data_IF_080927877134
#
_entry.id   IF_080927877134
#
_cell.length_a   1.000
_cell.length_b   1.000
_cell.length_c   1.000
_cell.angle_alpha   90.00
_cell.angle_beta   90.00
_cell.angle_gamma   90.00
#
_symmetry.space_group_name_H-M   'P 1'
#
loop_
_entity.id
_entity.type
_entity.pdbx_description
1 polymer ?
#
# COMPACT_ATOMS: atom_id res chain seq x y z
N UNK A 1 24.95 5.42 -15.28
CA UNK A 1 24.98 5.33 -16.64
C UNK A 1 25.19 3.58 -16.68
N UNK A 2 24.32 3.23 -17.79
CA UNK A 2 24.66 1.73 -18.51
C UNK A 2 25.22 2.04 -19.54
N UNK A 3 26.26 0.88 -19.16
CA UNK A 3 27.12 1.04 -20.09
C UNK A 3 26.84 0.43 -22.00
N UNK A 4 25.74 0.71 -21.73
CA UNK A 4 24.63 -0.06 -23.36
C UNK A 4 24.37 1.33 -24.12
N UNK A 5 24.80 1.41 -25.32
CA UNK A 5 24.75 2.69 -26.25
C UNK A 5 23.71 2.64 -27.12
N UNK A 6 22.63 1.51 -26.48
CA UNK A 6 21.14 2.47 -26.82
C UNK A 6 20.39 3.21 -26.82
N UNK A 7 20.04 4.06 -27.11
CA UNK A 7 18.60 4.80 -26.96
C UNK A 7 17.63 4.01 -26.49
N UNK A 8 17.27 5.30 -24.99
CA UNK A 8 16.08 4.66 -24.65
C UNK A 8 14.43 4.33 -25.87
N UNK A 9 14.60 4.38 -26.72
CA UNK A 9 13.43 4.04 -27.47
C UNK A 9 13.66 3.31 -28.06
N UNK A 10 14.75 2.76 -28.12
CA UNK A 10 15.78 1.38 -29.06
C UNK A 10 15.35 0.44 -27.87
N UNK A 11 15.47 0.49 -26.27
CA UNK A 11 15.46 -0.56 -25.32
C UNK A 11 14.00 -0.83 -25.11
N UNK A 12 13.05 0.63 -25.21
CA UNK A 12 11.69 0.37 -24.69
C UNK A 12 10.52 -0.79 -26.28
N UNK A 13 11.61 -0.32 -27.57
CA UNK A 13 11.60 -1.44 -28.28
C UNK A 13 11.62 -3.11 -28.32
N UNK A 14 12.78 -3.07 -27.52
CA UNK A 14 13.37 -4.72 -27.08
C UNK A 14 12.24 -4.97 -26.39
N UNK A 15 11.87 -4.28 -25.22
CA UNK A 15 11.19 -4.82 -24.27
C UNK A 15 9.60 -5.53 -24.87
N UNK A 16 9.27 -4.65 -25.55
CA UNK A 16 8.22 -4.77 -25.90
C UNK A 16 8.13 -5.83 -27.09
N UNK A 17 9.20 -6.23 -27.73
CA UNK A 17 9.22 -6.88 -28.95
C UNK A 17 9.25 -8.17 -27.43
N UNK A 18 10.52 -8.46 -26.65
CA UNK A 18 10.71 -9.61 -25.90
C UNK A 18 9.49 -9.89 -25.00
N UNK A 19 8.57 -9.44 -24.79
CA UNK A 19 7.31 -9.33 -23.79
C UNK A 19 6.46 -10.02 -24.64
N UNK A 20 6.38 -9.98 -25.85
CA UNK A 20 5.36 -9.95 -26.51
C UNK A 20 5.75 -12.15 -27.11
N UNK A 21 6.98 -12.23 -27.42
CA UNK A 21 7.97 -13.01 -27.91
C UNK A 21 7.45 -14.49 -26.59
N UNK A 22 8.32 -14.01 -25.70
CA UNK A 22 8.84 -14.64 -24.55
C UNK A 22 7.38 -15.26 -23.74
N UNK A 23 6.16 -13.72 -23.60
CA UNK A 23 5.49 -14.29 -22.33
C UNK A 23 3.96 -13.86 -22.89
N UNK A 24 3.81 -14.10 -24.14
CA UNK A 24 2.45 -14.07 -25.35
C UNK A 24 1.70 -13.23 -24.54
N UNK A 25 1.98 -11.86 -24.45
CA UNK A 25 1.34 -10.50 -23.73
C UNK A 25 1.83 -9.20 -24.30
N UNK A 26 1.32 -8.47 -24.40
CA UNK A 26 1.56 -7.04 -25.07
C UNK A 26 1.93 -5.74 -24.03
N UNK A 27 3.03 -5.24 -24.19
CA UNK A 27 2.90 -3.96 -23.33
C UNK A 27 3.33 -2.37 -23.72
N UNK A 28 2.60 -1.21 -23.17
CA UNK A 28 3.03 -0.15 -24.00
C UNK A 28 4.00 0.51 -22.92
N UNK A 29 4.52 0.98 -23.53
CA UNK A 29 6.23 1.47 -22.93
C UNK A 29 5.96 3.36 -23.15
N UNK A 30 6.29 4.11 -22.24
CA UNK A 30 6.81 5.88 -22.11
C UNK A 30 8.14 5.28 -22.16
N UNK A 31 8.93 6.15 -23.11
CA UNK A 31 10.43 6.75 -22.68
C UNK A 31 10.34 8.72 -23.13
N UNK A 32 10.96 8.55 -21.85
CA UNK A 32 10.74 10.46 -21.45
C UNK A 32 12.01 10.53 -20.23
N UNK A 33 12.18 11.67 -20.05
CA UNK A 33 13.65 12.82 -19.05
C UNK A 33 12.85 12.57 -18.51
N UNK A 34 12.04 12.54 -17.64
CA UNK A 34 11.24 12.39 -16.54
C UNK A 34 10.02 11.08 -16.14
N UNK A 35 10.11 10.68 -14.81
CA UNK A 35 9.20 9.59 -14.69
C UNK A 35 7.64 9.96 -14.96
N UNK A 36 7.55 10.80 -14.74
CA UNK A 36 5.81 11.11 -14.70
C UNK A 36 5.56 11.57 -16.15
N UNK A 37 6.15 12.27 -17.53
CA UNK A 37 5.98 11.85 -18.80
C UNK A 37 6.09 10.20 -18.87
N UNK A 38 7.09 9.73 -18.56
CA UNK A 38 7.54 8.64 -19.10
C UNK A 38 5.95 7.16 -18.67
N UNK A 39 5.64 7.96 -17.78
CA UNK A 39 4.20 7.17 -16.83
C UNK A 39 2.94 7.26 -17.92
N UNK A 40 3.29 8.71 -17.99
CA UNK A 40 2.33 9.44 -19.41
C UNK A 40 2.14 8.56 -20.48
N UNK A 41 3.22 8.69 -21.42
CA UNK A 41 3.26 7.87 -22.59
C UNK A 41 2.84 6.68 -22.38
N UNK A 42 3.55 5.44 -21.76
CA UNK A 42 3.05 4.32 -21.43
C UNK A 42 1.47 4.35 -21.56
N UNK A 43 0.29 5.36 -21.36
CA UNK A 43 -0.76 5.02 -21.26
C UNK A 43 -1.59 5.99 -22.32
N UNK A 44 -0.30 6.55 -23.30
CA UNK A 44 -1.09 7.98 -24.38
C UNK A 44 -1.29 6.36 -25.48
N UNK A 45 -0.74 5.57 -25.94
CA UNK A 45 -0.99 5.10 -27.09
C UNK A 45 -1.07 3.37 -26.31
N UNK A 46 -1.87 2.61 -26.47
CA UNK A 46 -2.34 1.37 -26.54
C UNK A 46 -3.40 0.92 -27.24
N UNK A 47 -3.07 -0.74 -27.43
CA UNK A 47 -2.16 -1.68 -26.58
C UNK A 47 -0.67 -1.49 -27.64
N UNK A 48 0.08 -2.22 -27.27
CA UNK A 48 0.97 -2.55 -27.68
C UNK A 48 2.18 -1.70 -28.53
N UNK A 49 2.76 -0.78 -28.06
CA UNK A 49 3.00 0.57 -28.65
C UNK A 49 4.21 1.19 -27.53
N UNK A 50 5.46 2.08 -28.09
CA UNK A 50 5.95 2.98 -27.57
C UNK A 50 5.69 4.19 -28.12
N UNK A 51 5.71 5.10 -26.82
CA UNK A 51 5.63 6.57 -27.22
C UNK A 51 6.83 7.47 -26.28
N UNK A 52 7.70 8.46 -27.17
CA UNK A 52 8.74 9.11 -26.95
C UNK A 52 7.87 10.36 -26.55
N UNK A 53 8.56 11.02 -25.22
CA UNK A 53 8.29 12.62 -24.98
C UNK A 53 9.33 12.70 -25.00
N UNK A 54 10.23 13.71 -25.37
CA UNK A 54 11.41 14.61 -25.22
C UNK A 54 11.13 16.07 -24.76
N UNK A 55 12.10 16.49 -24.02
CA UNK A 55 12.12 18.21 -24.01
C UNK A 55 11.54 19.02 -25.42
N UNK A 56 12.12 18.63 -26.32
CA UNK A 56 10.93 19.57 -27.46
C UNK A 56 10.00 19.09 -27.94
N UNK A 57 9.51 17.82 -27.65
CA UNK A 57 7.69 17.88 -27.57
C UNK A 57 6.71 18.04 -26.74
N UNK A 58 7.18 17.46 -25.35
CA UNK A 58 5.99 17.66 -24.64
C UNK A 58 5.18 18.54 -24.63
N UNK A 59 5.59 20.01 -25.15
CA UNK A 59 4.16 20.78 -24.94
C UNK A 59 3.28 20.43 -25.95
N UNK A 60 3.84 20.07 -26.86
CA UNK A 60 2.53 19.40 -28.10
C UNK A 60 1.98 18.00 -27.85
N UNK A 61 2.95 16.96 -27.07
CA UNK A 61 2.14 15.83 -26.93
C UNK A 61 1.35 15.67 -25.27
N UNK A 62 1.87 16.58 -24.40
CA UNK A 62 1.19 16.46 -22.96
C UNK A 62 0.18 17.62 -23.02
N UNK A 63 0.50 18.89 -23.32
CA UNK A 63 -0.23 19.56 -22.74
C UNK A 63 -1.77 20.16 -23.24
N UNK A 64 -1.85 19.44 -24.48
CA UNK A 64 -3.21 19.47 -24.71
C UNK A 64 -4.39 18.45 -24.23
N UNK A 65 -3.99 17.20 -23.51
CA UNK A 65 -4.03 16.37 -22.74
C UNK A 65 -4.88 16.90 -21.24
N UNK A 66 -6.06 15.86 -21.43
CA UNK A 66 -7.24 16.24 -19.86
C UNK A 66 -6.19 16.37 -18.91
N UNK A 67 -6.26 16.77 -17.55
CA UNK A 67 -5.73 17.28 -16.41
C UNK A 67 -5.35 15.74 -15.60
N UNK A 68 -6.67 15.11 -16.01
CA UNK A 68 -7.32 13.80 -15.45
C UNK A 68 -6.06 12.63 -16.22
N UNK A 69 -5.40 12.65 -17.03
CA UNK A 69 -3.79 11.81 -17.68
C UNK A 69 -3.06 11.88 -17.07
N UNK A 70 -2.49 13.10 -15.93
CA UNK A 70 -1.12 13.21 -15.38
C UNK A 70 -1.48 12.56 -14.21
N UNK A 71 -0.45 11.95 -13.88
CA UNK A 71 0.13 11.10 -12.66
C UNK A 71 -0.23 11.41 -11.29
N UNK A 72 -1.16 11.25 -10.31
CA UNK A 72 -1.90 11.68 -9.08
C UNK A 72 -2.94 13.13 -9.18
N UNK A 73 -3.46 13.00 -10.85
CA UNK A 73 -4.69 13.60 -10.49
C UNK A 73 -5.69 12.90 -10.80
N UNK A 74 -6.56 12.53 -9.77
CA UNK A 74 -7.58 11.58 -9.78
C UNK A 74 -8.77 12.45 -10.07
N UNK A 75 -10.12 11.46 -9.88
CA UNK A 75 -11.70 12.13 -10.14
C UNK A 75 -11.81 13.64 -9.02
N UNK A 76 -11.67 13.31 -7.90
CA UNK A 76 -11.78 14.49 -6.96
C UNK A 76 -11.00 15.48 -7.29
N UNK A 77 -9.43 15.33 -8.19
CA UNK A 77 -8.92 16.57 -8.10
C UNK A 77 -9.44 17.18 -9.42
N UNK A 78 -9.38 15.85 -10.25
CA UNK A 78 -9.92 16.48 -12.05
C UNK A 78 -11.30 17.81 -11.97
N UNK A 79 -12.10 17.16 -11.27
CA UNK A 79 -12.97 18.14 -10.68
C UNK A 79 -13.14 19.48 -10.19
N UNK A 80 -12.22 19.55 -8.84
CA UNK A 80 -11.71 20.86 -8.26
C UNK A 80 -11.25 21.70 -9.35
N UNK A 81 -10.30 20.91 -10.20
CA UNK A 81 -9.34 21.66 -11.09
C UNK A 81 -10.68 22.38 -12.28
N UNK A 82 -11.52 21.28 -12.78
CA UNK A 82 -11.99 21.82 -13.86
C UNK A 82 -13.19 22.85 -13.65
N UNK A 83 -13.40 22.56 -12.36
CA UNK A 83 -14.52 23.99 -11.71
C UNK A 83 -14.21 25.43 -11.58
N UNK A 84 -12.91 25.43 -11.77
CA UNK A 84 -12.53 26.45 -11.74
C UNK A 84 -11.34 27.07 -13.55
N UNK A 85 -11.84 26.35 -14.03
CA UNK A 85 -11.48 26.30 -15.78
C UNK A 85 -9.98 25.86 -16.30
N UNK A 86 -9.42 24.98 -15.07
CA UNK A 86 -8.55 24.07 -15.18
C UNK A 86 -8.81 23.17 -16.00
N UNK A 87 -8.90 22.37 -17.36
CA UNK A 87 -9.45 21.21 -17.53
C UNK A 87 -8.05 20.62 -18.21
N UNK A 88 -6.68 21.08 -19.24
CA UNK A 88 -5.53 20.15 -19.97
C UNK A 88 -4.37 20.47 -18.73
N UNK A 89 -3.64 19.80 -19.03
CA UNK A 89 -2.33 20.07 -18.68
C UNK A 89 -1.66 21.35 -18.63
N UNK A 90 -1.69 21.94 -20.07
CA UNK A 90 -0.99 22.98 -20.49
C UNK A 90 -1.52 23.86 -19.82
N UNK A 91 -2.93 23.92 -19.00
CA UNK A 91 -3.12 25.18 -18.39
C UNK A 91 -3.10 24.98 -17.27
N UNK A 92 -3.00 23.76 -16.51
CA UNK A 92 -2.45 23.24 -15.14
C UNK A 92 -1.02 24.02 -14.80
N UNK A 93 -0.08 23.90 -15.75
CA UNK A 93 1.49 24.21 -15.89
C UNK A 93 1.45 25.87 -16.07
N UNK A 94 0.24 26.47 -16.70
CA UNK A 94 0.13 28.42 -16.63
C UNK A 94 -0.20 28.51 -15.10
N UNK A 95 -1.25 27.73 -14.83
CA UNK A 95 -1.93 28.25 -13.46
C UNK A 95 -0.76 28.89 -12.36
N UNK A 96 -1.63 29.95 -11.68
CA UNK A 96 -0.50 30.52 -10.75
C UNK A 96 -0.73 29.69 -9.71
N UNK A 97 0.91 29.62 -9.00
CA UNK A 97 1.23 28.93 -7.46
C UNK A 97 0.45 29.10 -6.80
N UNK A 98 -0.30 30.59 -6.16
CA UNK A 98 -0.93 30.75 -5.19
C UNK A 98 -2.35 30.43 -5.24
N UNK A 99 -2.66 30.60 -6.16
CA UNK A 99 -3.99 29.67 -6.67
C UNK A 99 -4.13 28.37 -6.45
N UNK A 100 -2.96 27.81 -6.78
CA UNK A 100 -3.49 26.02 -7.23
C UNK A 100 -3.05 25.66 -5.61
N UNK A 101 -1.76 26.40 -4.58
CA UNK A 101 -1.67 26.19 -3.26
C UNK A 101 -3.03 26.28 -2.36
N UNK A 102 -3.54 27.38 -2.35
CA UNK A 102 -5.22 27.56 -2.07
C UNK A 102 -5.99 26.08 -2.35
N UNK A 103 -5.94 25.53 -3.24
CA UNK A 103 -6.93 25.18 -4.03
C UNK A 103 -6.81 23.39 -3.98
N UNK A 104 -5.75 23.45 -3.88
CA UNK A 104 -5.39 21.96 -3.69
C UNK A 104 -3.65 21.71 -2.35
N UNK A 105 -3.73 22.80 -2.17
CA UNK A 105 -2.17 22.61 -0.59
C UNK A 105 -0.92 22.13 -1.33
N UNK A 106 -0.47 21.63 -1.22
CA UNK A 106 1.25 20.95 -1.52
C UNK A 106 0.83 20.84 -2.60
N UNK A 107 -0.34 19.91 -2.95
CA UNK A 107 -0.37 18.72 -3.72
C UNK A 107 -0.02 20.09 -5.74
N UNK A 108 -0.90 21.10 -5.16
CA UNK A 108 -1.37 21.36 -6.24
C UNK A 108 0.12 22.21 -6.74
N UNK A 109 1.01 22.49 -5.60
CA UNK A 109 2.17 22.89 -6.52
C UNK A 109 3.42 21.71 -6.88
N UNK A 110 3.03 20.55 -6.48
CA UNK A 110 3.58 19.31 -6.92
C UNK A 110 3.26 19.02 -8.59
N UNK A 111 1.82 19.02 -8.36
CA UNK A 111 1.01 18.65 -10.08
C UNK A 111 1.27 19.60 -11.13
N UNK A 112 1.54 21.24 -10.87
CA UNK A 112 2.16 22.06 -11.66
C UNK A 112 3.46 21.68 -12.07
N UNK A 113 4.40 21.13 -11.33
CA UNK A 113 5.77 20.91 -11.10
C UNK A 113 5.65 20.12 -12.25
N UNK A 114 5.06 18.99 -12.10
CA UNK A 114 4.52 17.25 -12.60
C UNK A 114 4.18 17.74 -14.44
N UNK A 115 2.92 19.24 -14.60
CA UNK A 115 2.60 19.79 -15.46
C UNK A 115 4.04 20.20 -16.61
N UNK A 116 4.43 20.80 -15.67
CA UNK A 116 6.16 21.42 -16.26
C UNK A 116 6.86 20.49 -16.66
N UNK A 117 7.08 19.57 -16.48
CA UNK A 117 8.11 18.74 -16.55
C UNK A 117 9.17 18.39 -16.14
N UNK A 118 9.04 19.33 -14.83
CA UNK A 118 9.76 19.61 -13.30
C UNK A 118 10.63 18.20 -12.40
N UNK A 119 9.75 17.49 -12.78
CA UNK A 119 10.21 16.24 -11.95
C UNK A 119 11.35 15.93 -12.01
N UNK A 120 12.31 15.87 -10.89
CA UNK A 120 13.64 15.61 -10.73
C UNK A 120 14.16 14.48 -10.08
N UNK A 121 12.66 13.57 -9.60
CA UNK A 121 12.84 12.72 -8.88
C UNK A 121 13.51 11.19 -9.60
N UNK A 122 14.71 10.78 -8.53
CA UNK A 122 15.62 9.82 -9.36
C UNK A 122 15.05 8.29 -9.90
N UNK A 123 15.23 7.85 -10.55
CA UNK A 123 14.62 6.32 -10.90
C UNK A 123 15.83 5.45 -10.04
N UNK A 124 15.02 4.82 -9.16
CA UNK A 124 15.60 4.08 -7.90
C UNK A 124 16.21 2.99 -8.20
N UNK A 125 17.33 2.42 -8.01
CA UNK A 125 18.56 0.91 -8.23
C UNK A 125 17.10 0.34 -8.28
N UNK A 126 17.60 -0.97 -8.28
CA UNK A 126 16.61 -2.21 -8.23
C UNK A 126 17.13 -2.56 -6.76
N UNK A 127 18.18 -2.55 -6.31
CA UNK A 127 18.65 -2.66 -4.80
C UNK A 127 18.22 -2.17 -3.45
N UNK A 128 17.80 -0.71 -4.26
CA UNK A 128 17.39 0.26 -3.03
C UNK A 128 15.95 -0.50 -2.00
N UNK A 129 16.53 -0.67 -1.05
CA UNK A 129 15.42 -1.09 -0.59
C UNK A 129 14.52 0.54 0.77
N UNK A 130 13.69 0.86 0.12
CA UNK A 130 12.46 2.19 0.66
C UNK A 130 12.22 0.79 2.04
N UNK A 131 12.39 2.59 3.05
CA UNK A 131 12.21 1.96 4.66
C UNK A 131 10.75 1.80 4.33
N UNK A 132 10.34 0.94 5.52
CA UNK A 132 8.63 0.06 5.60
C UNK A 132 8.07 1.64 6.69
N UNK A 133 7.05 1.85 5.75
CA UNK A 133 6.34 2.86 6.61
C UNK A 133 5.20 2.69 7.25
N UNK A 134 4.82 1.21 7.00
CA UNK A 134 3.70 0.99 7.38
C UNK A 134 3.25 -1.01 7.22
N UNK A 135 2.87 -2.01 8.37
CA UNK A 135 2.64 -3.19 7.70
C UNK A 135 1.23 -3.26 8.18
N UNK A 136 0.49 -3.72 7.27
CA UNK A 136 -0.95 -3.42 7.61
C UNK A 136 -1.62 -4.72 6.55
N UNK A 137 -2.86 -5.05 7.08
CA UNK A 137 -3.37 -5.80 6.32
C UNK A 137 -4.98 -5.03 6.43
N UNK A 138 -6.03 -5.50 5.70
CA UNK A 138 -7.75 -5.78 5.67
C UNK A 138 -8.06 -6.79 5.34
N UNK A 139 -9.45 -7.12 5.35
CA UNK A 139 -10.54 -7.65 4.88
C UNK A 139 -11.35 -7.22 4.33
N UNK A 140 -12.59 -7.78 3.36
CA UNK A 140 -13.35 -7.83 3.58
C UNK A 140 -14.26 -9.23 3.72
N UNK A 141 -14.93 -9.24 4.65
CA UNK A 141 -15.61 -10.37 5.57
C UNK A 141 -16.42 -11.29 4.85
N UNK A 142 -16.88 -12.45 4.67
CA UNK A 142 -17.96 -13.55 4.01
C UNK A 142 -19.28 -13.40 4.23
N UNK A 143 -19.49 -12.12 5.68
CA UNK A 143 -20.55 -11.80 6.19
C UNK A 143 -20.45 -11.11 6.69
N UNK A 144 -21.33 -10.02 6.67
CA UNK A 144 -21.29 -8.62 7.75
C UNK A 144 -21.22 -9.21 9.30
N UNK A 145 -20.32 -8.23 10.22
CA UNK A 145 -19.80 -8.62 11.13
C UNK A 145 -21.46 -7.67 12.18
N UNK A 146 -21.33 -8.22 13.03
CA UNK A 146 -22.70 -7.59 13.88
C UNK A 146 -22.61 -7.40 15.29
N UNK A 147 -21.37 -8.26 16.04
CA UNK A 147 -20.85 -7.56 17.02
C UNK A 147 -19.50 -7.72 17.63
N UNK A 148 -19.11 -7.86 18.92
CA UNK A 148 -17.89 -6.98 19.27
C UNK A 148 -16.91 -8.79 19.41
N UNK A 149 -17.55 -9.84 19.35
CA UNK A 149 -16.88 -11.01 18.96
C UNK A 149 -16.58 -11.14 17.46
N UNK A 150 -17.64 -11.04 17.21
CA UNK A 150 -17.52 -11.11 15.08
C UNK A 150 -15.70 -10.25 14.92
N UNK A 151 -15.72 -8.66 15.22
CA UNK A 151 -14.76 -8.18 14.97
C UNK A 151 -13.71 -8.30 15.95
N UNK A 152 -13.07 -9.30 16.94
CA UNK A 152 -12.45 -9.42 17.88
C UNK A 152 -11.54 -10.73 16.92
N UNK A 153 -12.93 -11.89 16.46
CA UNK A 153 -11.82 -12.52 15.32
C UNK A 153 -11.36 -12.51 14.62
N UNK A 154 -11.76 -11.24 13.80
CA UNK A 154 -11.38 -10.93 12.18
C UNK A 154 -10.16 -10.15 12.68
N UNK A 155 -10.02 -9.31 13.91
CA UNK A 155 -8.80 -8.52 14.34
C UNK A 155 -7.47 -9.56 15.32
N UNK A 156 -8.14 -10.49 15.48
CA UNK A 156 -7.26 -11.14 15.99
C UNK A 156 -6.36 -12.20 14.76
N UNK A 157 -6.70 -12.55 13.67
CA UNK A 157 -6.19 -13.02 12.27
C UNK A 157 -5.54 -11.90 11.80
N UNK A 158 -5.80 -10.90 11.82
CA UNK A 158 -5.26 -9.48 11.18
C UNK A 158 -4.02 -8.93 12.07
N UNK A 159 -4.05 -9.34 13.36
CA UNK A 159 -3.25 -8.78 14.56
C UNK A 159 -1.64 -9.99 14.81
N UNK A 160 -2.43 -10.90 14.20
CA UNK A 160 -1.67 -12.19 14.15
C UNK A 160 -0.75 -11.80 13.24
N UNK A 161 -1.24 -11.55 11.88
CA UNK A 161 -0.44 -11.41 10.24
C UNK A 161 0.58 -10.24 10.59
N UNK A 162 -0.11 -8.97 11.12
CA UNK A 162 0.88 -8.08 10.90
C UNK A 162 1.98 -8.11 11.65
N UNK A 163 2.00 -8.75 13.21
CA UNK A 163 2.77 -8.90 13.95
C UNK A 163 3.66 -9.50 13.42
N UNK A 164 3.27 -10.77 12.84
CA UNK A 164 4.20 -12.32 12.14
C UNK A 164 5.15 -10.84 11.01
N UNK A 165 4.64 -10.67 9.93
CA UNK A 165 5.43 -9.52 9.02
C UNK A 165 6.80 -8.24 9.70
N UNK A 166 5.79 -7.88 10.63
CA UNK A 166 6.78 -6.82 11.41
C UNK A 166 8.27 -7.67 12.21
N UNK A 167 8.19 -9.20 12.70
CA UNK A 167 8.82 -9.45 13.51
C UNK A 167 9.95 -10.33 11.89
N UNK A 168 9.24 -10.76 10.91
CA UNK A 168 9.74 -11.20 9.66
C UNK A 168 11.11 -9.76 9.32
N UNK A 169 10.62 -8.94 9.52
CA UNK A 169 11.64 -7.92 9.07
C UNK A 169 11.96 -6.44 10.32
N UNK A 170 12.17 -7.49 11.87
CA UNK A 170 12.80 -6.76 12.91
C UNK A 170 12.19 -5.57 13.34
N UNK A 171 10.94 -5.38 13.14
CA UNK A 171 10.38 -3.76 13.27
C UNK A 171 9.47 -4.23 14.08
N UNK A 172 9.56 -2.87 15.37
CA UNK A 172 8.64 -2.73 16.52
C UNK A 172 7.35 -1.46 15.89
N UNK A 173 6.93 -1.78 16.59
CA UNK A 173 6.10 -0.42 15.46
C UNK A 173 4.87 0.14 17.09
N UNK A 174 4.45 1.88 16.94
CA UNK A 174 4.21 2.37 17.97
C UNK A 174 2.93 2.73 17.88
N UNK A 175 2.56 2.95 16.36
CA UNK A 175 1.33 3.75 16.12
C UNK A 175 0.03 2.64 15.93
N UNK A 176 -1.07 1.88 16.15
CA UNK A 176 -2.46 1.17 15.77
C UNK A 176 -3.08 2.19 15.21
N UNK A 177 -3.20 1.69 13.92
CA UNK A 177 -4.58 2.25 13.27
C UNK A 177 -5.33 0.85 12.88
N UNK A 178 -6.80 1.17 13.12
CA UNK A 178 -7.81 0.55 12.60
C UNK A 178 -8.48 1.48 11.43
N UNK A 179 -9.19 0.51 10.71
CA UNK A 179 -10.02 1.28 9.40
C UNK A 179 -11.65 0.24 9.72
N UNK A 180 -12.49 1.03 9.56
CA UNK A 180 -13.57 -0.18 9.56
C UNK A 180 -14.50 0.55 8.33
N UNK A 181 -15.45 -0.38 7.97
CA UNK A 181 -16.14 0.44 6.92
C UNK A 181 -17.79 -0.48 7.14
N UNK A 182 -19.00 0.04 6.68
CA UNK A 182 -19.92 -0.72 7.16
C UNK A 182 -20.27 -0.94 5.83
N UNK A 183 -21.60 -1.74 6.10
CA UNK A 183 -22.20 -2.14 4.69
C UNK A 183 -22.95 -0.94 3.93
N UNK A 184 -23.12 -0.09 4.06
CA UNK A 184 -22.88 1.29 3.66
C UNK A 184 -22.19 2.26 2.94
N UNK A 185 -21.01 1.41 2.91
CA UNK A 185 -19.68 1.88 2.32
C UNK A 185 -18.52 2.75 2.76
N UNK A 186 -19.74 3.25 4.37
CA UNK A 186 -19.25 4.42 4.75
C UNK A 186 -17.69 3.73 5.64
N UNK A 187 -16.85 4.71 5.31
CA UNK A 187 -15.16 4.56 5.84
C UNK A 187 -14.60 5.24 6.66
N UNK A 188 -14.63 4.87 7.99
CA UNK A 188 -13.39 6.08 8.78
C UNK A 188 -12.31 4.96 9.68
N UNK A 189 -11.26 5.75 9.75
CA UNK A 189 -10.29 5.02 9.88
C UNK A 189 -9.48 6.17 11.50
N UNK A 190 -9.50 5.12 12.89
CA UNK A 190 -8.38 5.50 13.66
C UNK A 190 -7.51 5.03 14.04
N UNK A 191 -6.43 6.04 15.10
CA UNK A 191 -5.23 5.29 15.40
C UNK A 191 -5.04 5.48 16.81
N UNK A 192 -3.98 4.86 17.28
CA UNK A 192 -3.40 5.27 18.80
C UNK A 192 -1.97 4.86 19.13
N UNK A 193 -1.27 5.84 19.63
CA UNK A 193 0.00 5.89 19.83
C UNK A 193 0.08 5.19 21.72
N UNK A 194 0.87 3.83 21.09
CA UNK A 194 1.03 2.83 22.46
C UNK A 194 2.13 3.81 23.19
N UNK A 195 2.02 3.44 24.21
CA UNK A 195 3.01 3.73 25.27
C UNK A 195 4.47 3.18 24.95
N UNK A 196 5.06 1.92 24.77
CA UNK A 196 6.03 1.26 23.98
C UNK A 196 6.04 0.92 22.55
N UNK A 197 6.83 0.83 21.78
CA UNK A 197 7.10 0.08 20.23
C UNK A 197 6.54 -1.53 20.63
N UNK A 198 5.81 -2.47 19.83
CA UNK A 198 5.88 -3.70 19.95
C UNK A 198 5.33 -4.29 18.28
N UNK A 199 6.09 -6.04 18.77
CA UNK A 199 5.60 -6.89 17.50
C UNK A 199 4.45 -8.05 18.12
N UNK A 200 4.39 -7.47 19.22
CA UNK A 200 3.97 -8.42 19.99
C UNK A 200 1.95 -8.54 19.67
N UNK A 201 1.17 -9.94 19.01
CA UNK A 201 0.21 -9.78 18.09
C UNK A 201 -0.89 -9.21 19.17
N UNK A 202 -0.90 -9.94 20.85
CA UNK A 202 -1.90 -9.52 21.86
C UNK A 202 -1.81 -8.22 21.71
N UNK A 203 -0.55 -7.32 21.95
CA UNK A 203 -0.77 -5.38 22.13
C UNK A 203 -1.62 -4.82 21.12
N UNK A 204 -1.22 -5.53 19.86
CA UNK A 204 -1.67 -4.67 19.07
C UNK A 204 -3.68 -4.92 19.17
N UNK A 205 -3.80 -6.55 18.76
CA UNK A 205 -4.76 -6.74 19.23
C UNK A 205 -5.97 -5.95 20.10
N UNK A 206 -5.40 -6.13 21.46
CA UNK A 206 -6.24 -5.15 22.67
C UNK A 206 -6.17 -3.52 22.30
N UNK A 207 -5.24 -2.89 21.81
CA UNK A 207 -5.07 -1.59 20.89
C UNK A 207 -6.14 -1.27 20.02
N UNK A 208 -6.23 -2.69 18.99
CA UNK A 208 -7.30 -1.78 18.45
C UNK A 208 -8.81 -2.20 18.83
N UNK A 209 -8.82 -3.24 19.34
CA UNK A 209 -9.98 -3.54 19.83
C UNK A 209 -10.49 -2.38 21.43
N UNK A 210 -9.87 -1.92 21.46
CA UNK A 210 -9.81 -0.59 22.24
C UNK A 210 -10.15 0.76 21.58
N UNK A 211 -9.49 0.69 20.84
CA UNK A 211 -9.97 2.21 19.53
C UNK A 211 -10.94 2.04 18.65
N UNK A 212 -11.92 0.26 18.91
CA UNK A 212 -12.98 0.01 17.67
C UNK A 212 -14.20 0.64 18.86
N UNK A 213 -13.85 -0.20 20.33
CA UNK A 213 -14.60 0.21 21.36
C UNK A 213 -15.17 1.98 21.73
N UNK A 214 -13.78 2.92 21.68
CA UNK A 214 -14.11 3.62 21.98
C UNK A 214 -15.17 4.65 20.63
N UNK A 215 -14.73 4.24 19.56
CA UNK A 215 -14.99 4.72 18.63
C UNK A 215 -16.38 4.32 17.65
N UNK A 216 -17.04 2.64 17.75
CA UNK A 216 -17.62 2.76 16.94
C UNK A 216 -19.07 2.12 17.70
N UNK A 217 -19.79 2.73 17.59
CA UNK A 217 -21.21 2.24 17.56
C UNK A 217 -21.97 1.85 17.06
N UNK A 218 -22.61 0.74 17.43
CA UNK A 218 -23.27 -0.31 16.61
C UNK A 218 -24.21 0.18 15.95
N UNK A 219 -24.91 0.41 14.85
CA UNK A 219 -25.59 1.03 13.84
C UNK A 219 -26.13 0.83 12.73
N UNK A 220 -24.74 0.26 12.03
CA UNK A 220 -24.91 -0.65 11.11
C UNK A 220 -24.00 -1.64 11.10
N UNK A 221 -24.06 -3.19 10.72
CA UNK A 221 -23.35 -3.86 10.48
C UNK A 221 -22.16 -3.71 9.86
N UNK A 222 -20.70 -3.81 10.08
CA UNK A 222 -19.57 -4.08 9.52
C UNK A 222 -19.27 -5.20 8.22
N UNK A 223 -18.79 -4.41 7.62
CA UNK A 223 -18.59 -5.15 5.77
C UNK A 223 -16.60 -5.53 5.81
N UNK A 224 -16.45 -4.36 6.26
CA UNK A 224 -14.54 -4.61 5.94
C UNK A 224 -13.97 -4.00 6.99
N UNK A 225 -13.20 -4.86 7.86
CA UNK A 225 -12.16 -4.15 9.19
C UNK A 225 -10.56 -4.37 8.44
N UNK A 226 -9.60 -3.49 8.77
CA UNK A 226 -8.39 -3.08 8.84
C UNK A 226 -7.13 -2.88 10.01
N UNK A 227 -6.11 -3.37 9.62
CA UNK A 227 -5.47 -2.90 10.81
C UNK A 227 -3.98 -2.84 10.49
N UNK A 228 -3.42 -1.78 10.85
CA UNK A 228 -2.05 -1.64 10.62
C UNK A 228 -1.10 -1.05 11.28
N UNK A 229 -0.01 -1.13 11.42
CA UNK A 229 0.88 -0.52 12.36
C UNK A 229 1.96 0.21 11.71
N UNK A 230 2.68 1.27 12.45
CA UNK A 230 3.43 2.46 11.95
C UNK A 230 4.13 3.08 12.66
N UNK A 231 5.21 4.19 12.50
CA UNK A 231 5.73 4.41 13.51
C UNK A 231 6.87 3.76 13.98
N UNK A 232 8.04 2.52 13.06
CA UNK A 232 8.97 1.92 13.71
C UNK A 232 10.23 2.00 14.11
N UNK A 233 10.45 1.74 14.74
CA UNK A 233 11.63 1.50 15.61
C UNK A 233 12.13 0.59 15.30
N UNK A 234 13.91 0.48 14.86
CA UNK A 234 14.51 -0.28 14.75
C UNK A 234 15.42 -1.17 15.68
N UNK A 235 15.52 -0.10 16.66
CA UNK A 235 15.99 -0.79 17.78
C UNK A 235 16.04 0.24 19.10
N UNK A 236 14.63 -0.94 19.68
CA UNK A 236 14.13 -0.10 20.59
C UNK A 236 14.75 -0.30 22.13
N UNK A 237 14.74 0.83 22.63
CA UNK A 237 15.18 0.95 23.91
C UNK A 237 14.18 1.09 24.93
N UNK A 238 14.92 -0.40 25.42
CA UNK A 238 14.13 -1.33 26.70
C UNK A 238 13.97 -0.75 27.87
N UNK A 239 13.11 0.15 28.34
CA UNK A 239 12.82 0.64 29.34
C UNK A 239 12.38 -0.54 30.79
N UNK A 240 13.26 -1.00 31.27
CA UNK A 240 12.64 -1.55 32.35
C UNK A 240 12.02 -0.86 33.19
N UNK A 241 10.41 -1.06 33.43
CA UNK A 241 9.78 -0.94 35.10
C UNK A 241 9.95 -1.85 35.86
N UNK A 242 9.14 -1.44 37.27
CA UNK A 242 8.91 -1.93 38.05
C UNK A 242 8.00 -3.18 38.22
N UNK A 243 7.23 -3.19 37.27
CA UNK A 243 5.68 -3.58 37.18
C UNK A 243 6.13 -5.23 36.64
N UNK A 244 7.48 -5.82 36.09
CA UNK A 244 7.90 -6.65 35.23
C UNK A 244 6.75 -7.15 34.02
N UNK A 245 6.39 -5.86 33.29
CA UNK A 245 5.80 -6.14 32.21
C UNK A 245 6.49 -6.29 31.52
N UNK A 246 8.09 -5.91 31.51
CA UNK A 246 8.80 -6.36 30.26
C UNK A 246 9.15 -7.69 30.13
N UNK A 247 8.88 -8.59 31.39
CA UNK A 247 9.19 -9.75 31.09
C UNK A 247 8.20 -11.34 30.53
N UNK A 248 7.12 -10.26 30.86
CA UNK A 248 5.66 -10.92 30.16
C UNK A 248 5.54 -10.80 28.64
N UNK A 249 5.99 -9.25 28.04
CA UNK A 249 5.92 -9.04 26.80
C UNK A 249 7.12 -9.62 26.33
N UNK A 250 8.57 -10.16 26.53
CA UNK A 250 9.65 -10.77 26.54
C UNK A 250 8.92 -12.81 26.01
N UNK A 251 8.03 -13.25 26.79
CA UNK A 251 7.54 -14.68 27.28
C UNK A 251 6.69 -14.57 25.61
N UNK A 252 5.78 -13.04 25.63
CA UNK A 252 4.99 -13.48 24.39
C UNK A 252 5.82 -13.19 23.34
N UNK A 253 6.63 -12.53 23.05
CA UNK A 253 7.00 -12.53 21.73
C UNK A 253 8.16 -13.74 21.55
N UNK A 254 8.24 -14.35 22.65
CA UNK A 254 9.18 -15.60 22.75
C UNK A 254 8.21 -17.08 22.05
N UNK A 255 7.01 -17.14 22.62
CA UNK A 255 5.57 -17.67 22.34
C UNK A 255 5.22 -17.67 20.71
N UNK A 256 5.55 -16.03 20.75
CA UNK A 256 4.76 -16.00 19.27
C UNK A 256 5.82 -16.36 17.86
N UNK A 257 6.69 -16.09 18.21
CA UNK A 257 8.29 -16.53 17.14
C UNK A 257 8.09 -18.09 16.74
N UNK A 258 8.22 -19.17 18.26
CA UNK A 258 8.24 -20.51 18.36
C UNK A 258 6.87 -20.58 17.74
N UNK A 259 5.38 -19.53 17.33
CA UNK A 259 4.26 -20.13 16.65
C UNK A 259 4.69 -19.89 15.12
N UNK A 260 5.20 -18.80 15.11
CA UNK A 260 5.22 -18.37 13.81
C UNK A 260 6.60 -19.41 12.93
N UNK A 261 7.50 -19.93 13.49
CA UNK A 261 8.80 -20.81 13.27
C UNK A 261 7.51 -22.44 13.08
N UNK A 262 6.57 -22.83 13.77
CA UNK A 262 5.98 -23.69 13.39
C UNK A 262 4.99 -23.52 12.42
N UNK A 263 4.14 -22.33 12.47
CA UNK A 263 3.51 -22.01 10.82
C UNK A 263 4.15 -22.14 9.37
N UNK A 264 5.81 -21.62 9.66
CA UNK A 264 6.36 -21.72 8.36
C UNK A 264 6.79 -22.88 7.87
N UNK A 265 7.03 -24.19 9.25
CA UNK A 265 7.20 -25.44 8.81
C UNK A 265 6.26 -26.19 8.42
N UNK A 266 4.94 -26.10 8.58
CA UNK A 266 3.55 -26.66 9.10
C UNK A 266 2.39 -25.95 8.61
N UNK A 267 2.55 -25.38 7.70
CA UNK A 267 1.28 -24.29 7.82
C UNK A 267 0.67 -23.41 8.57
N UNK A 268 -0.01 -22.33 7.86
CA UNK A 268 -0.94 -21.37 8.81
C UNK A 268 -1.63 -21.64 9.93
N UNK A 269 -2.22 -23.14 9.30
CA UNK A 269 -3.21 -23.72 10.44
C UNK A 269 -3.01 -24.57 10.99
N UNK A 270 -1.48 -25.22 11.47
CA UNK A 270 -1.25 -25.87 12.21
C UNK A 270 -1.22 -25.53 13.75
N UNK A 271 -1.36 -24.53 13.95
CA UNK A 271 -1.36 -23.98 15.53
C UNK A 271 -2.72 -23.05 15.50
N UNK A 272 -3.62 -22.95 15.83
CA UNK A 272 -4.16 -21.61 15.86
C UNK A 272 -4.88 -21.06 17.62
N UNK A 273 -5.38 -19.81 17.94
CA UNK A 273 -6.00 -19.81 19.13
C UNK A 273 -7.50 -20.70 19.14
N UNK A 274 -8.08 -21.30 20.47
CA UNK A 274 -9.24 -22.00 20.51
C UNK A 274 -9.89 -20.58 19.90
N UNK A 275 -10.00 -19.66 20.68
CA UNK A 275 -11.15 -18.38 20.21
C UNK A 275 -11.03 -18.00 18.78
N UNK A 276 -10.57 -18.72 17.67
CA UNK A 276 -10.78 -18.42 16.02
C UNK A 276 -11.28 -19.72 15.46
N UNK A 277 -11.68 -20.97 16.47
CA UNK A 277 -12.56 -22.05 16.32
C UNK A 277 -14.01 -21.93 16.23
N UNK A 278 -14.46 -20.99 17.18
CA UNK A 278 -15.63 -20.63 16.97
C UNK A 278 -16.39 -20.26 16.06
N UNK A 279 -15.65 -19.60 15.09
CA UNK A 279 -16.42 -18.83 13.94
C UNK A 279 -15.50 -19.23 12.52
N UNK A 280 -15.37 -20.15 12.06
CA UNK A 280 -14.11 -20.83 11.18
C UNK A 280 -14.39 -19.72 9.98
N UNK A 281 -15.47 -19.32 9.54
CA UNK A 281 -15.81 -18.61 8.55
C UNK A 281 -15.42 -17.23 8.47
N UNK A 282 -15.39 -16.58 9.14
CA UNK A 282 -15.05 -15.32 9.55
C UNK A 282 -13.23 -15.45 9.97
N UNK A 283 -12.41 -16.63 10.48
CA UNK A 283 -11.52 -16.70 11.00
C UNK A 283 -10.57 -17.37 9.92
N UNK A 284 -10.94 -18.18 8.94
CA UNK A 284 -9.66 -19.19 8.32
C UNK A 284 -9.85 -18.57 6.66
N UNK A 285 -9.10 -17.25 7.34
CA UNK A 285 -8.36 -16.60 5.87
C UNK A 285 -7.24 -16.13 6.61
N UNK A 286 -6.08 -16.19 5.73
CA UNK A 286 -4.57 -16.42 5.52
C UNK A 286 -4.45 -14.76 4.85
N UNK A 287 -4.18 -13.74 5.83
CA UNK A 287 -4.33 -11.79 5.11
C UNK A 287 -2.70 -12.13 4.82
N UNK A 288 -1.66 -12.97 4.23
CA UNK A 288 -0.71 -13.19 3.78
C UNK A 288 -0.34 -13.59 2.43
N UNK A 289 -1.51 -14.78 2.30
CA UNK A 289 -1.09 -15.39 0.74
C UNK A 289 -2.99 -15.11 0.06
N UNK A 290 -3.58 -15.09 0.65
CA UNK A 290 -4.94 -14.74 0.10
C UNK A 290 -5.29 -13.31 -0.29
N UNK A 291 -4.25 -12.47 -0.68
CA UNK A 291 -4.17 -10.87 -1.35
C UNK A 291 -4.66 -11.04 -2.80
N UNK A 292 -5.69 -10.71 -2.81
CA UNK A 292 -6.22 -10.74 -4.23
C UNK A 292 -6.13 -9.53 -5.02
N UNK A 293 -5.41 -8.24 -4.45
CA UNK A 293 -4.76 -6.76 -4.53
C UNK A 293 -3.42 -7.24 -5.20
N UNK A 294 -2.70 -7.87 -5.14
CA UNK A 294 -1.53 -8.38 -5.64
C UNK A 294 -2.07 -9.92 -6.50
N UNK A 295 -1.95 -9.70 -7.71
CA UNK A 295 -1.37 -11.09 -8.31
C UNK A 295 -0.47 -11.85 -8.00
N UNK A 296 0.02 -12.93 -7.82
CA UNK A 296 1.35 -13.32 -7.67
C UNK A 296 1.80 -13.50 -9.11
N UNK A 297 3.06 -12.95 -8.67
CA UNK A 297 3.51 -12.69 -10.31
C UNK A 297 3.44 -14.30 -10.81
N UNK A 298 3.14 -13.97 -12.17
CA UNK A 298 3.75 -15.24 -12.98
C UNK A 298 4.86 -15.99 -12.89
N UNK A 299 5.60 -15.62 -12.34
CA UNK A 299 7.47 -15.64 -12.06
C UNK A 299 7.29 -17.06 -10.57
N UNK A 300 6.42 -16.59 -10.18
CA UNK A 300 6.34 -17.35 -8.60
C UNK A 300 5.30 -19.01 -8.48
N UNK A 301 4.91 -19.19 -9.61
CA UNK A 301 3.85 -20.17 -10.09
C UNK A 301 4.70 -21.54 -10.85
N UNK A 302 6.15 -21.62 -11.08
CA UNK A 302 6.75 -22.56 -12.28
C UNK A 302 7.81 -23.22 -10.86
N UNK A 303 8.10 -22.65 -9.70
CA UNK A 303 8.79 -23.01 -8.92
C UNK A 303 8.20 -24.74 -8.03
N UNK A 304 6.82 -24.45 -7.92
CA UNK A 304 6.42 -25.94 -7.03
C UNK A 304 5.55 -26.98 -8.32
N UNK A 305 5.82 -27.12 -8.77
CA UNK A 305 5.29 -27.89 -9.65
C UNK A 305 7.17 -29.10 -10.56
N UNK A 306 7.83 -29.40 -9.74
CA UNK A 306 8.72 -30.24 -9.35
C UNK A 306 8.84 -31.48 -8.55
#
# INVERSE_FOLDING_TARGET
MTGDDRTGEQIAQEIRRRVKAELGITVSVGVSFNKIFAKLGSDYKKPDAVTVISRENYHRVVWPLPCSDLLCVGPATTRKLNAYGVYTIGELAAARSDFLQGLLGKNGLMLRAFARGEDTSPVQHMDAKAAVKSVGNSTTTPRDLVDDTDVKVVFTVLAESVARRMREQGLQGRTVCISLRDKNLQTFTRRHKLAAPTDVSTEILQAAMALFRANYRWGAPLRSIGLSVTDFELEPCVQFDLAHTQEQRERAAKLERTVDDLKRRFGNYCIQRASLLGDTGLSRFNPHDDHTIHPVGFLTGKEQAG
#
